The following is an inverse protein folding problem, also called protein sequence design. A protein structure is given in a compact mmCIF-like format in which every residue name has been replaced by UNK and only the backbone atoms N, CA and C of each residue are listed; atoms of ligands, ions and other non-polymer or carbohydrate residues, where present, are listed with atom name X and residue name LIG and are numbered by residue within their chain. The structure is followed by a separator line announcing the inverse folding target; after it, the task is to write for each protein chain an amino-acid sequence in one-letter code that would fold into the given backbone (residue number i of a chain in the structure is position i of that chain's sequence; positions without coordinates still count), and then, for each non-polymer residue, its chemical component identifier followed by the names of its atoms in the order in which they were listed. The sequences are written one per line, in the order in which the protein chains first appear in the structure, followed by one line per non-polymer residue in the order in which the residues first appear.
data_IF_161605470739
#
_entry.id   IF_161605470739
#
_cell.length_a   1.000
_cell.length_b   1.000
_cell.length_c   1.000
_cell.angle_alpha   90.00
_cell.angle_beta   90.00
_cell.angle_gamma   90.00
#
_symmetry.space_group_name_H-M   'P 1'
#
loop_
_entity.id
_entity.type
_entity.pdbx_description
1 polymer ?
#
# COMPACT_ATOMS: atom_id res chain seq x y z
N UNK A 1 49.50 -23.53 42.24
CA UNK A 1 48.68 -24.22 42.88
C UNK A 1 47.14 -23.33 43.29
N UNK A 2 45.88 -23.92 42.85
CA UNK A 2 44.83 -23.28 43.26
C UNK A 2 44.18 -23.18 41.74
N UNK A 3 43.52 -24.02 41.12
CA UNK A 3 42.13 -23.93 40.21
C UNK A 3 41.04 -23.32 40.92
N UNK A 4 40.46 -22.55 40.30
CA UNK A 4 39.12 -21.83 40.87
C UNK A 4 38.23 -22.27 39.70
N UNK A 5 37.28 -23.08 38.91
CA UNK A 5 36.44 -23.39 38.27
C UNK A 5 34.95 -22.46 38.49
N UNK A 6 34.89 -21.34 38.02
CA UNK A 6 33.24 -21.01 38.48
C UNK A 6 32.63 -21.35 36.89
N UNK A 7 31.26 -22.41 37.27
CA UNK A 7 30.19 -22.57 36.04
C UNK A 7 29.54 -21.19 35.45
N UNK A 8 29.72 -21.75 34.53
CA UNK A 8 28.91 -20.89 33.70
C UNK A 8 27.29 -21.04 33.56
N UNK A 9 26.44 -20.13 34.22
CA UNK A 9 25.27 -20.74 34.46
C UNK A 9 24.38 -20.70 33.31
N UNK A 10 23.71 -21.49 32.31
CA UNK A 10 23.13 -21.26 31.47
C UNK A 10 21.86 -20.72 31.65
N UNK A 11 21.90 -19.17 31.01
CA UNK A 11 20.47 -18.54 31.24
C UNK A 11 19.99 -18.93 30.12
N UNK A 12 18.61 -19.89 30.06
CA UNK A 12 17.77 -20.29 29.83
C UNK A 12 17.04 -18.90 28.92
N UNK A 13 17.12 -18.70 27.66
CA UNK A 13 15.66 -17.51 26.90
C UNK A 13 14.99 -18.02 26.89
N UNK A 14 13.66 -16.91 27.35
CA UNK A 14 12.37 -17.83 27.59
C UNK A 14 11.61 -17.08 26.26
N UNK A 15 12.08 -18.45 25.35
CA UNK A 15 11.19 -18.29 23.74
C UNK A 15 9.54 -17.75 24.04
N UNK A 16 9.12 -16.80 24.13
CA UNK A 16 7.79 -16.22 24.01
C UNK A 16 7.84 -16.90 22.80
N UNK A 17 7.03 -17.93 22.77
CA UNK A 17 5.84 -18.40 21.62
C UNK A 17 5.24 -17.37 21.26
N UNK A 18 5.21 -16.66 20.08
CA UNK A 18 3.98 -15.63 19.55
C UNK A 18 3.22 -16.05 19.28
N UNK A 19 1.81 -16.57 19.71
CA UNK A 19 0.47 -17.19 19.11
C UNK A 19 0.47 -16.30 18.00
N UNK A 20 0.49 -17.36 16.69
CA UNK A 20 -0.03 -16.26 15.57
C UNK A 20 -1.54 -16.82 15.42
N UNK A 21 -2.33 -15.92 15.93
CA UNK A 21 -4.15 -16.02 15.78
C UNK A 21 -4.56 -16.15 14.29
N UNK A 22 -3.47 -16.23 13.27
CA UNK A 22 -3.99 -16.20 11.61
C UNK A 22 -3.71 -17.83 11.56
N UNK A 23 -2.84 -18.53 12.20
CA UNK A 23 -2.79 -19.77 12.05
C UNK A 23 -3.73 -20.37 12.57
N UNK A 24 -4.64 -20.09 13.71
CA UNK A 24 -5.95 -20.99 14.26
C UNK A 24 -7.03 -20.86 13.59
N UNK A 25 -7.25 -19.71 12.85
CA UNK A 25 -8.17 -19.79 11.53
C UNK A 25 -8.05 -20.32 10.37
N UNK A 26 -6.62 -20.05 10.32
CA UNK A 26 -6.54 -21.13 8.97
C UNK A 26 -6.49 -23.19 9.21
N UNK A 27 -6.72 -23.42 10.13
CA UNK A 27 -6.50 -24.50 10.44
C UNK A 27 -8.21 -25.65 10.55
N UNK A 28 -8.93 -24.44 10.87
CA UNK A 28 -10.42 -24.78 10.47
C UNK A 28 -11.20 -25.14 9.26
N UNK A 29 -10.41 -24.77 8.12
CA UNK A 29 -11.01 -24.14 6.90
C UNK A 29 -9.96 -25.60 6.00
N UNK A 30 -9.24 -26.23 6.38
CA UNK A 30 -8.20 -26.88 5.34
C UNK A 30 -9.16 -27.95 4.64
N UNK A 31 -10.12 -28.57 4.93
CA UNK A 31 -10.86 -29.31 3.73
C UNK A 31 -11.44 -28.81 2.85
N UNK A 32 -9.88 -29.44 1.74
CA UNK A 32 -10.23 -28.66 -0.24
C UNK A 32 -11.71 -29.50 -0.32
N UNK A 33 -12.78 -28.80 -0.08
CA UNK A 33 -14.01 -29.22 -0.80
C UNK A 33 -13.92 -28.73 -2.32
N UNK A 34 -13.42 -29.71 -3.63
CA UNK A 34 -13.11 -29.36 -4.66
C UNK A 34 -14.80 -29.46 -5.16
N UNK A 35 -14.98 -27.86 -5.78
CA UNK A 35 -16.18 -27.90 -6.02
C UNK A 35 -16.13 -28.15 -7.72
N UNK A 36 -16.68 -28.89 -8.12
CA UNK A 36 -16.78 -29.12 -9.39
C UNK A 36 -17.74 -28.42 -9.70
N UNK A 37 -17.28 -27.42 -10.73
CA UNK A 37 -18.58 -27.02 -11.63
C UNK A 37 -19.20 -27.49 -12.27
N UNK A 38 -20.63 -28.48 -12.23
CA UNK A 38 -20.70 -29.52 -13.22
C UNK A 38 -21.30 -28.40 -14.66
N UNK A 39 -21.35 -29.19 -15.74
CA UNK A 39 -22.75 -28.04 -17.27
C UNK A 39 -23.60 -27.70 -16.33
N UNK A 40 -24.41 -28.05 -15.79
CA UNK A 40 -25.40 -27.79 -14.81
C UNK A 40 -25.47 -27.28 -14.15
N UNK A 41 -24.43 -26.51 -13.67
CA UNK A 41 -24.48 -25.05 -12.85
C UNK A 41 -24.02 -24.12 -13.80
N UNK A 42 -23.48 -23.81 -14.64
CA UNK A 42 -22.94 -23.14 -15.97
C UNK A 42 -24.65 -22.94 -16.52
N UNK A 43 -25.14 -23.54 -16.86
CA UNK A 43 -26.18 -23.77 -17.61
C UNK A 43 -27.30 -23.04 -16.83
N UNK A 44 -27.38 -23.77 -15.67
CA UNK A 44 -28.29 -22.72 -14.57
C UNK A 44 -27.55 -21.23 -14.34
N UNK A 45 -26.60 -20.94 -14.72
CA UNK A 45 -26.07 -19.41 -14.18
C UNK A 45 -26.31 -18.70 -15.82
N UNK A 46 -26.24 -19.60 -16.87
CA UNK A 46 -27.38 -18.72 -18.16
C UNK A 46 -27.96 -18.51 -18.42
N UNK A 47 -29.66 -19.64 -17.58
CA UNK A 47 -30.61 -19.05 -17.89
C UNK A 47 -31.29 -18.24 -17.01
N UNK A 48 -30.70 -18.00 -15.37
CA UNK A 48 -31.05 -17.17 -14.41
C UNK A 48 -30.51 -15.86 -15.71
N UNK A 49 -29.01 -15.48 -15.94
CA UNK A 49 -28.91 -14.18 -16.62
C UNK A 49 -29.46 -13.66 -18.05
N UNK A 50 -30.22 -14.76 -18.56
CA UNK A 50 -30.96 -14.73 -20.15
C UNK A 50 -32.45 -14.19 -19.50
N UNK A 51 -32.72 -14.55 -18.30
CA UNK A 51 -33.99 -14.59 -18.02
C UNK A 51 -34.19 -13.23 -17.18
N UNK A 52 -33.24 -12.95 -16.72
CA UNK A 52 -33.17 -11.73 -16.10
C UNK A 52 -32.95 -10.44 -17.13
N UNK A 53 -32.32 -10.48 -18.34
CA UNK A 53 -32.11 -9.89 -19.45
C UNK A 53 -33.32 -9.25 -20.24
N UNK A 54 -34.22 -10.52 -20.12
CA UNK A 54 -35.66 -10.78 -21.02
C UNK A 54 -36.81 -9.85 -19.93
N UNK A 55 -36.32 -10.07 -18.96
CA UNK A 55 -37.39 -8.95 -17.90
C UNK A 55 -37.01 -7.41 -18.52
N UNK A 56 -35.87 -7.31 -18.17
CA UNK A 56 -35.73 -6.07 -18.49
C UNK A 56 -35.55 -5.44 -19.89
N UNK A 57 -35.68 -6.26 -20.65
CA UNK A 57 -36.06 -6.11 -22.14
C UNK A 57 -37.63 -5.95 -22.37
N UNK A 58 -37.95 -6.38 -21.74
CA UNK A 58 -40.34 -6.40 -21.93
C UNK A 58 -40.16 -5.26 -20.77
N UNK A 59 -39.85 -4.73 -20.58
CA UNK A 59 -40.00 -3.27 -20.03
C UNK A 59 -40.08 -1.93 -20.78
N UNK A 60 -41.70 -1.96 -21.23
CA UNK A 60 -42.01 -1.10 -22.07
C UNK A 60 -42.08 0.53 -21.52
N UNK A 61 -40.60 1.30 -22.30
CA UNK A 61 -40.40 2.54 -21.88
C UNK A 61 -39.28 2.75 -21.57
N UNK A 62 -38.52 1.91 -21.35
CA UNK A 62 -36.81 2.46 -20.97
C UNK A 62 -35.66 3.19 -22.17
N UNK A 63 -36.61 4.13 -22.50
CA UNK A 63 -35.23 4.70 -23.20
C UNK A 63 -34.58 5.67 -22.47
N UNK A 64 -33.89 4.67 -21.80
CA UNK A 64 -32.57 5.32 -21.03
C UNK A 64 -31.89 6.57 -22.14
N UNK A 65 -32.50 7.64 -21.43
CA UNK A 65 -31.66 9.06 -21.81
C UNK A 65 -30.31 8.65 -21.11
N UNK A 66 -29.07 7.86 -21.20
CA UNK A 66 -27.98 7.84 -21.03
C UNK A 66 -26.82 9.29 -20.87
N UNK A 67 -27.68 10.27 -21.39
CA UNK A 67 -27.08 11.39 -20.73
C UNK A 67 -27.84 12.42 -19.66
N UNK A 68 -28.75 11.96 -19.24
CA UNK A 68 -29.21 12.31 -17.65
C UNK A 68 -28.98 11.34 -16.88
N UNK A 69 -28.93 9.89 -17.41
CA UNK A 69 -28.71 8.69 -16.24
C UNK A 69 -26.54 9.64 -15.30
N UNK A 70 -26.46 9.46 -16.16
CA UNK A 70 -24.57 10.01 -15.76
C UNK A 70 -24.79 10.87 -14.95
N UNK A 71 -25.73 11.79 -15.30
CA UNK A 71 -25.83 13.01 -14.23
C UNK A 71 -26.35 12.85 -13.08
N UNK A 72 -27.45 12.47 -12.96
CA UNK A 72 -28.12 11.82 -11.81
C UNK A 72 -27.47 11.18 -11.08
N UNK A 73 -26.41 10.28 -11.42
CA UNK A 73 -25.81 9.24 -10.41
C UNK A 73 -24.45 9.78 -9.97
N UNK A 74 -23.88 10.90 -10.47
CA UNK A 74 -23.08 11.75 -9.89
C UNK A 74 -23.92 12.97 -9.46
N UNK A 75 -24.87 13.61 -9.09
CA UNK A 75 -25.80 14.25 -8.35
C UNK A 75 -26.10 14.03 -7.07
N UNK A 76 -26.70 12.38 -7.49
CA UNK A 76 -27.00 11.41 -6.11
C UNK A 76 -25.78 10.80 -5.00
N UNK A 77 -24.35 10.30 -5.74
CA UNK A 77 -22.94 9.82 -4.94
C UNK A 77 -22.52 11.62 -4.64
N UNK A 78 -22.85 12.53 -5.01
CA UNK A 78 -22.29 14.29 -4.85
C UNK A 78 -23.11 14.03 -3.46
N UNK A 79 -24.27 14.12 -3.06
CA UNK A 79 -26.10 14.66 -2.65
C UNK A 79 -25.54 13.63 -0.91
N UNK A 80 -25.41 12.38 -1.15
CA UNK A 80 -25.61 11.23 0.29
C UNK A 80 -24.44 11.56 1.24
N UNK A 81 -23.62 12.38 1.17
CA UNK A 81 -22.41 12.75 1.84
C UNK A 81 -23.71 13.55 3.31
N UNK A 82 -23.42 12.78 4.32
CA UNK A 82 -24.27 13.47 5.31
C UNK A 82 -23.47 13.68 6.09
N UNK A 83 -23.91 15.03 6.68
CA UNK A 83 -23.34 15.99 7.80
C UNK A 83 -22.98 15.05 8.91
N UNK A 84 -23.32 14.42 9.11
CA UNK A 84 -22.69 12.88 10.03
C UNK A 84 -21.71 12.39 9.71
N UNK A 85 -21.76 12.04 8.61
CA UNK A 85 -20.39 11.22 8.11
C UNK A 85 -19.13 12.39 8.02
N UNK A 86 -19.13 13.46 7.75
CA UNK A 86 -18.00 14.50 7.81
C UNK A 86 -17.46 14.69 9.54
N UNK A 87 -18.57 15.13 10.35
CA UNK A 87 -18.04 15.11 11.50
C UNK A 87 -17.75 13.77 12.07
N UNK A 88 -18.28 12.76 11.80
CA UNK A 88 -17.64 11.43 12.15
C UNK A 88 -15.54 11.14 12.08
N UNK A 89 -15.61 11.51 10.85
CA UNK A 89 -14.17 11.50 9.85
C UNK A 89 -13.43 12.75 10.39
N UNK A 90 -13.80 13.79 11.08
CA UNK A 90 -13.06 14.83 11.56
C UNK A 90 -12.75 14.49 12.90
N UNK A 91 -13.86 13.72 13.72
CA UNK A 91 -13.68 13.16 15.09
C UNK A 91 -12.45 12.42 15.14
N UNK A 92 -12.14 11.27 14.07
CA UNK A 92 -11.52 10.37 13.83
C UNK A 92 -9.79 10.82 13.52
N UNK A 93 -10.13 11.84 12.71
CA UNK A 93 -8.63 12.85 12.68
C UNK A 93 -8.15 13.60 14.18
N UNK A 94 -8.92 14.08 14.80
CA UNK A 94 -8.52 14.65 15.72
C UNK A 94 -7.89 13.18 16.70
N UNK A 95 -8.83 12.32 17.35
CA UNK A 95 -8.00 11.42 18.13
C UNK A 95 -6.87 10.85 17.29
N UNK A 96 -6.60 10.78 15.66
CA UNK A 96 -4.91 9.79 15.22
C UNK A 96 -4.11 10.98 15.58
N UNK A 97 -4.60 12.43 15.54
CA UNK A 97 -3.31 13.52 15.68
C UNK A 97 -3.54 13.55 17.03
N UNK A 98 -4.03 13.35 18.17
CA UNK A 98 -4.04 13.74 19.40
C UNK A 98 -2.82 12.06 20.04
N UNK A 99 -3.24 11.00 19.72
CA UNK A 99 -2.42 10.17 19.70
C UNK A 99 -1.07 10.44 18.78
N UNK A 100 -0.65 10.76 18.03
CA UNK A 100 0.46 11.19 17.35
C UNK A 100 1.11 11.94 17.79
N UNK A 101 0.51 12.86 19.33
CA UNK A 101 1.57 14.06 19.54
C UNK A 101 2.74 14.17 20.01
N UNK A 102 3.07 12.52 20.69
CA UNK A 102 4.42 12.30 21.25
C UNK A 102 5.61 12.20 20.32
N UNK A 103 5.66 11.61 19.07
CA UNK A 103 5.84 11.97 17.88
C UNK A 103 6.35 12.74 17.38
N UNK A 104 5.09 13.84 17.25
CA UNK A 104 5.29 15.04 16.24
C UNK A 104 6.22 15.88 17.70
N UNK A 105 6.14 15.74 19.20
CA UNK A 105 7.20 16.51 19.60
C UNK A 105 8.20 16.10 19.21
N UNK A 106 8.74 14.71 19.80
CA UNK A 106 9.95 14.26 19.07
C UNK A 106 10.57 14.88 17.95
N UNK A 107 9.77 14.56 16.92
CA UNK A 107 10.29 14.95 15.63
C UNK A 107 10.56 16.49 15.70
N UNK A 108 9.54 17.53 16.23
CA UNK A 108 9.58 18.84 16.07
C UNK A 108 11.10 19.53 17.22
N UNK A 109 11.87 18.53 17.98
CA UNK A 109 12.86 18.83 19.01
C UNK A 109 14.05 17.84 17.67
N UNK A 110 14.28 17.21 17.38
CA UNK A 110 15.13 16.76 16.24
C UNK A 110 15.19 17.55 15.08
N UNK A 111 14.33 18.14 14.48
CA UNK A 111 14.10 19.33 13.27
C UNK A 111 14.85 20.10 14.07
N UNK A 112 14.76 21.26 15.07
CA UNK A 112 15.48 21.80 16.03
C UNK A 112 16.78 21.71 16.04
N UNK A 113 17.30 20.44 16.04
CA UNK A 113 18.22 19.88 16.47
C UNK A 113 19.16 20.07 15.15
N UNK A 114 18.63 20.16 13.81
CA UNK A 114 19.69 19.85 12.64
C UNK A 114 19.56 21.35 11.83
N UNK A 115 18.55 21.92 12.21
CA UNK A 115 18.45 23.16 11.39
C UNK A 115 19.39 24.31 12.14
N UNK A 116 19.82 23.59 12.95
CA UNK A 116 21.11 24.62 13.63
C UNK A 116 22.17 23.63 13.36
N UNK A 117 22.42 22.63 12.44
CA UNK A 117 23.21 21.78 11.60
C UNK A 117 24.16 20.97 12.81
N UNK A 118 23.48 20.68 13.83
CA UNK A 118 23.82 20.08 14.98
C UNK A 118 23.34 18.30 14.53
N UNK A 119 24.29 17.76 13.82
CA UNK A 119 24.69 16.23 12.93
C UNK A 119 25.49 15.76 14.10
N UNK A 120 25.26 15.20 14.73
CA UNK A 120 25.66 14.84 16.21
C UNK A 120 25.13 13.23 17.01
N UNK A 121 26.30 12.85 18.12
CA UNK A 121 25.28 12.05 18.84
C UNK A 121 24.25 12.24 19.65
N UNK A 122 23.83 13.46 19.96
CA UNK A 122 22.92 14.08 20.03
C UNK A 122 21.67 14.04 19.51
N UNK A 123 21.67 14.15 18.28
CA UNK A 123 21.08 14.13 17.19
C UNK A 123 20.35 12.57 16.66
N UNK A 124 21.38 11.99 17.09
CA UNK A 124 21.15 10.29 16.60
C UNK A 124 20.19 9.65 18.16
N UNK A 125 20.71 10.02 18.98
CA UNK A 125 19.76 9.49 20.05
C UNK A 125 18.15 10.59 20.20
N UNK A 126 18.09 11.93 19.52
CA UNK A 126 17.21 12.25 19.34
C UNK A 126 15.85 11.36 18.47
N UNK A 127 16.73 10.61 16.84
CA UNK A 127 16.19 9.98 16.37
C UNK A 127 15.38 8.87 16.78
N UNK A 128 16.10 8.32 17.82
CA UNK A 128 15.99 7.12 18.26
C UNK A 128 14.67 7.19 18.60
N UNK A 129 14.52 8.33 19.74
CA UNK A 129 13.11 8.40 20.62
C UNK A 129 12.31 8.64 19.46
N UNK A 130 12.14 9.69 18.63
CA UNK A 130 11.54 9.31 17.30
C UNK A 130 10.98 8.27 16.86
N UNK A 131 11.76 6.92 16.66
CA UNK A 131 11.50 5.45 16.03
C UNK A 131 10.63 5.12 17.47
N UNK A 132 11.27 5.63 18.84
CA UNK A 132 10.19 4.71 20.06
C UNK A 132 8.57 5.45 19.65
N UNK A 133 8.96 6.41 19.57
CA UNK A 133 7.20 7.35 19.45
C UNK A 133 6.43 6.93 18.02
N UNK A 134 6.97 6.54 17.36
CA UNK A 134 6.47 5.69 16.06
C UNK A 134 6.38 4.74 16.35
N UNK A 135 6.76 3.88 16.94
CA UNK A 135 6.97 1.98 17.33
C UNK A 135 5.66 2.09 17.95
N UNK A 136 5.61 2.76 19.32
CA UNK A 136 4.45 3.10 19.98
C UNK A 136 3.39 3.44 19.76
N UNK A 137 3.53 4.56 18.74
CA UNK A 137 1.74 5.14 18.09
C UNK A 137 1.47 3.85 17.20
N UNK A 138 2.40 2.95 16.48
CA UNK A 138 1.80 1.53 15.64
C UNK A 138 1.11 0.72 16.19
N UNK A 139 1.51 0.75 16.95
CA UNK A 139 0.81 -0.45 18.47
C UNK A 139 0.08 0.09 19.08
N UNK A 140 -0.57 1.51 19.03
CA UNK A 140 -2.29 1.94 19.62
C UNK A 140 -2.78 1.61 18.54
N UNK A 141 -4.20 1.42 19.57
CA UNK A 141 -5.30 1.40 18.82
C UNK A 141 -5.91 2.25 18.84
N UNK A 142 -5.80 2.83 17.61
CA UNK A 142 -6.73 3.96 16.73
C UNK A 142 -7.80 3.90 16.56
N UNK A 143 -8.65 4.52 17.30
CA UNK A 143 -10.25 4.86 16.86
C UNK A 143 -10.94 4.81 15.24
N UNK A 144 -11.26 3.77 14.81
CA UNK A 144 -12.20 4.15 13.97
C UNK A 144 -13.91 3.77 14.15
N UNK A 145 -14.39 4.24 12.90
CA UNK A 145 -15.88 4.02 12.79
C UNK A 145 -16.12 2.54 13.58
N UNK A 146 -15.60 1.63 12.79
CA UNK A 146 -16.17 0.06 13.47
C UNK A 146 -15.85 -0.44 14.83
N UNK A 147 -13.81 -0.88 14.89
CA UNK A 147 -13.58 -0.70 15.75
C UNK A 147 -12.02 -0.06 15.99
N UNK A 148 -11.58 -0.44 17.08
CA UNK A 148 -10.01 0.61 17.02
C UNK A 148 -9.21 -0.10 16.73
N UNK A 149 -8.33 0.22 15.97
CA UNK A 149 -7.15 -0.54 14.83
C UNK A 149 -6.14 -0.29 14.96
N UNK A 150 -4.75 -0.88 15.06
CA UNK A 150 -3.47 -0.44 15.43
C UNK A 150 -3.08 -0.33 13.59
N UNK A 151 -1.61 0.87 13.38
CA UNK A 151 -1.27 1.12 12.29
C UNK A 151 -0.25 -0.15 11.96
N UNK A 152 0.26 -1.10 12.74
CA UNK A 152 1.08 -2.46 12.04
C UNK A 152 0.61 -3.46 11.28
N UNK A 153 -1.05 -3.43 11.45
CA UNK A 153 -1.62 -4.43 10.66
C UNK A 153 -2.07 -4.45 9.32
N UNK A 154 -1.38 -2.78 8.87
CA UNK A 154 -2.08 -2.87 7.37
C UNK A 154 -1.37 -4.20 6.44
N UNK A 155 -0.33 -4.50 6.46
CA UNK A 155 0.18 -5.49 5.64
C UNK A 155 -0.31 -6.60 6.14
N UNK A 156 -0.99 -7.09 7.26
CA UNK A 156 -1.42 -8.22 7.23
C UNK A 156 -3.05 -8.46 7.12
N UNK A 157 -3.74 -7.13 6.78
CA UNK A 157 -4.44 -6.75 6.34
C UNK A 157 -5.11 -7.03 5.06
N UNK A 158 -3.81 -6.48 4.15
CA UNK A 158 -3.50 -6.55 2.62
C UNK A 158 -3.21 -7.88 2.41
N UNK A 159 -2.34 -8.77 3.06
CA UNK A 159 -2.16 -10.15 2.63
C UNK A 159 -3.31 -11.28 3.15
N UNK A 160 -4.46 -10.47 4.24
CA UNK A 160 -5.60 -11.70 4.28
C UNK A 160 -6.52 -11.32 2.88
N UNK A 161 -6.28 -10.00 2.30
CA UNK A 161 -7.54 -9.77 1.19
C UNK A 161 -6.97 -10.42 0.10
N UNK A 162 -5.58 -10.22 -0.11
CA UNK A 162 -5.06 -11.19 -1.20
C UNK A 162 -5.42 -13.10 -1.13
N UNK A 163 -5.12 -13.61 -0.15
CA UNK A 163 -5.61 -14.56 0.37
C UNK A 163 -7.17 -15.14 0.13
N UNK A 164 -7.95 -13.88 0.34
CA UNK A 164 -9.58 -14.34 0.34
C UNK A 164 -9.76 -14.20 -0.82
N UNK A 165 -9.01 -13.06 -1.74
CA UNK A 165 -9.76 -13.21 -3.16
C UNK A 165 -8.85 -14.00 -3.95
N UNK A 166 -7.91 -14.55 -3.81
CA UNK A 166 -7.61 -15.90 -4.14
C UNK A 166 -8.46 -16.99 -4.00
N UNK A 167 -9.12 -17.51 -2.63
CA UNK A 167 -10.13 -18.34 -2.73
C UNK A 167 -11.21 -18.33 -3.46
N UNK A 168 -11.71 -16.86 -3.30
CA UNK A 168 -12.66 -16.32 -4.04
C UNK A 168 -12.67 -16.73 -5.64
N UNK A 169 -11.10 -16.53 -6.71
CA UNK A 169 -10.97 -17.03 -7.26
C UNK A 169 -11.06 -18.16 -8.17
N UNK A 170 -10.58 -18.77 -6.95
CA UNK A 170 -10.56 -20.80 -6.90
C UNK A 170 -11.65 -21.26 -6.93
N UNK A 171 -12.53 -20.63 -6.35
CA UNK A 171 -13.97 -20.96 -6.15
C UNK A 171 -15.18 -20.79 -7.48
N UNK A 172 -14.99 -18.85 -8.00
CA UNK A 172 -16.04 -18.54 -8.52
C UNK A 172 -15.41 -18.07 -10.18
N UNK A 173 -13.84 -17.79 -9.91
CA UNK A 173 -13.22 -17.98 -11.35
C UNK A 173 -13.51 -18.31 -12.51
N UNK A 174 -14.13 -18.78 -13.57
CA UNK A 174 -14.73 -19.48 -14.02
C UNK A 174 -16.29 -18.62 -14.23
N UNK A 175 -16.80 -18.49 -13.31
CA UNK A 175 -18.21 -17.94 -13.30
C UNK A 175 -17.91 -16.44 -13.42
N UNK A 176 -17.20 -15.66 -12.77
CA UNK A 176 -17.15 -14.01 -12.94
C UNK A 176 -16.23 -14.23 -14.60
N UNK A 177 -15.28 -14.89 -15.06
CA UNK A 177 -14.80 -14.72 -16.54
C UNK A 177 -16.37 -14.78 -17.33
N UNK A 178 -17.23 -15.80 -17.21
CA UNK A 178 -18.25 -16.18 -17.98
C UNK A 178 -19.17 -15.03 -17.62
N UNK A 179 -19.46 -14.26 -16.66
CA UNK A 179 -20.31 -13.45 -16.80
C UNK A 179 -19.73 -11.66 -17.26
N UNK A 180 -18.35 -11.48 -17.09
CA UNK A 180 -17.66 -10.67 -18.10
C UNK A 180 -17.49 -10.99 -19.66
N UNK A 181 -17.41 -11.89 -19.79
CA UNK A 181 -17.61 -12.34 -21.52
C UNK A 181 -19.60 -11.95 -21.95
N UNK A 182 -19.66 -12.43 -21.47
CA UNK A 182 -21.71 -11.93 -21.61
C UNK A 182 -21.48 -10.79 -21.69
N UNK A 183 -21.27 -9.66 -20.76
CA UNK A 183 -21.08 -8.38 -20.25
C UNK A 183 -20.00 -7.85 -21.52
N UNK A 184 -19.09 -8.38 -21.88
CA UNK A 184 -18.57 -7.60 -23.38
C UNK A 184 -19.17 -8.27 -24.79
N UNK A 185 -20.01 -9.54 -25.12
CA UNK A 185 -20.95 -9.48 -26.20
C UNK A 185 -21.92 -8.79 -26.12
N UNK A 186 -22.62 -7.70 -25.07
CA UNK A 186 -23.56 -6.78 -24.98
C UNK A 186 -22.53 -5.59 -25.58
N UNK A 187 -21.51 -5.27 -25.41
CA UNK A 187 -20.80 -4.08 -26.24
C UNK A 187 -21.38 -4.02 -27.56
N UNK A 188 -21.15 -2.85 -28.10
CA UNK A 188 -21.39 -2.61 -29.52
C UNK A 188 -19.79 -2.91 -29.97
N UNK A 189 -19.78 -2.96 -31.21
CA UNK A 189 -18.40 -3.18 -32.10
C UNK A 189 -17.24 -2.01 -32.03
N UNK A 190 -17.90 -0.77 -31.76
CA UNK A 190 -17.20 0.19 -31.73
C UNK A 190 -16.35 0.12 -29.86
N UNK A 191 -17.37 0.03 -29.14
CA UNK A 191 -16.94 -0.11 -27.42
C UNK A 191 -15.75 -0.99 -27.83
N UNK A 192 -15.99 -2.26 -28.38
CA UNK A 192 -15.12 -3.24 -28.30
C UNK A 192 -13.73 -2.84 -28.76
N UNK A 193 -13.66 -2.45 -29.84
CA UNK A 193 -12.57 -1.80 -30.71
C UNK A 193 -11.44 -0.80 -30.29
N UNK A 194 -12.58 0.51 -29.16
CA UNK A 194 -11.88 1.13 -28.20
C UNK A 194 -11.05 0.25 -27.15
N UNK A 195 -12.11 -0.63 -26.33
CA UNK A 195 -11.54 -1.59 -25.18
C UNK A 195 -10.12 -2.17 -25.67
N UNK A 196 -10.27 -3.27 -27.29
CA UNK A 196 -8.84 -3.39 -27.55
C UNK A 196 -7.65 -2.62 -28.11
N UNK A 197 -7.86 -1.32 -28.47
CA UNK A 197 -6.93 -0.40 -28.70
C UNK A 197 -5.39 -0.48 -27.80
N UNK A 198 -4.29 -0.01 -28.19
CA UNK A 198 -3.93 0.15 -26.80
C UNK A 198 -3.89 1.45 -26.66
N UNK A 199 -3.22 1.59 -25.24
CA UNK A 199 -3.53 3.17 -24.62
C UNK A 199 -2.63 3.79 -25.28
N UNK A 200 -1.91 4.01 -26.00
CA UNK A 200 -0.93 4.71 -26.38
C UNK A 200 -1.30 5.30 -27.59
N UNK A 201 -2.21 4.65 -28.63
CA UNK A 201 -2.80 4.85 -29.40
C UNK A 201 -4.69 5.82 -29.46
N UNK A 202 -5.22 5.63 -27.96
CA UNK A 202 -6.17 5.99 -27.39
C UNK A 202 -6.12 7.86 -27.99
N UNK A 203 -6.98 8.36 -28.06
CA UNK A 203 -7.57 9.96 -28.10
C UNK A 203 -7.87 9.61 -26.62
N UNK A 204 -8.14 10.70 -25.41
CA UNK A 204 -8.26 11.57 -24.73
C UNK A 204 -9.78 10.73 -24.50
N UNK A 205 -10.14 11.08 -25.33
CA UNK A 205 -12.29 11.04 -25.07
C UNK A 205 -12.29 9.16 -25.45
N UNK A 206 -11.56 8.76 -25.80
CA UNK A 206 -11.38 7.15 -26.13
C UNK A 206 -10.66 6.72 -24.80
N UNK A 207 -9.56 7.27 -23.96
CA UNK A 207 -9.08 6.56 -22.96
C UNK A 207 -9.84 6.97 -21.79
N UNK A 208 -10.92 8.08 -21.67
CA UNK A 208 -12.13 7.94 -20.56
C UNK A 208 -13.18 6.75 -21.24
N UNK A 209 -13.21 6.82 -22.27
CA UNK A 209 -14.79 5.81 -22.48
C UNK A 209 -14.22 3.85 -22.34
N UNK A 210 -12.80 3.97 -22.71
CA UNK A 210 -12.39 2.92 -22.50
C UNK A 210 -12.16 2.86 -20.91
N UNK A 211 -12.29 3.81 -19.85
CA UNK A 211 -11.77 3.40 -18.07
C UNK A 211 -13.58 3.07 -17.87
N UNK A 212 -14.52 4.19 -18.68
CA UNK A 212 -15.74 3.76 -18.09
C UNK A 212 -16.35 2.70 -18.61
N UNK A 213 -16.09 1.97 -19.94
CA UNK A 213 -16.49 0.53 -20.27
C UNK A 213 -15.80 -0.75 -19.22
N UNK A 214 -14.38 -0.26 -19.17
CA UNK A 214 -13.74 -1.32 -17.85
C UNK A 214 -14.68 -1.33 -16.52
N UNK A 215 -14.88 -0.41 -16.18
CA UNK A 215 -15.37 -0.41 -14.68
C UNK A 215 -17.13 -1.00 -15.24
N UNK A 216 -17.84 -0.91 -15.94
CA UNK A 216 -18.59 -1.46 -16.64
C UNK A 216 -18.44 -3.22 -16.90
N UNK A 217 -17.48 -3.27 -17.03
CA UNK A 217 -17.04 -4.90 -17.60
C UNK A 217 -16.45 -5.55 -15.92
N UNK A 218 -16.52 -4.98 -14.95
CA UNK A 218 -15.98 -5.61 -13.78
C UNK A 218 -17.17 -6.15 -13.28
N UNK A 219 -16.82 -7.59 -12.79
CA UNK A 219 -18.25 -8.00 -12.23
C UNK A 219 -17.80 -8.14 -10.80
N UNK A 220 -18.35 -7.56 -9.69
CA UNK A 220 -18.23 -8.05 -8.21
C UNK A 220 -18.30 -9.14 -7.83
N UNK A 221 -17.43 -10.21 -7.03
CA UNK A 221 -17.46 -11.04 -5.91
C UNK A 221 -19.04 -11.15 -5.63
N UNK A 222 -19.74 -10.03 -4.78
CA UNK A 222 -20.79 -10.38 -4.71
C UNK A 222 -22.11 -10.83 -5.73
N UNK A 223 -21.94 -10.16 -6.99
CA UNK A 223 -22.68 -10.72 -7.57
C UNK A 223 -22.88 -12.22 -8.47
N UNK A 224 -21.49 -12.48 -8.61
CA UNK A 224 -21.08 -14.00 -8.77
C UNK A 224 -21.43 -14.86 -7.73
N UNK A 225 -21.26 -14.43 -6.23
CA UNK A 225 -21.97 -15.21 -5.19
C UNK A 225 -23.44 -15.39 -5.37
N UNK A 226 -24.08 -14.47 -5.47
CA UNK A 226 -25.75 -14.00 -5.16
C UNK A 226 -26.22 -15.49 -6.57
N UNK A 227 -25.59 -15.53 -8.03
CA UNK A 227 -26.22 -16.76 -8.50
C UNK A 227 -25.98 -17.71 -8.47
N UNK A 228 -25.31 -18.14 -7.44
CA UNK A 228 -24.96 -19.61 -7.29
C UNK A 228 -25.94 -20.69 -6.52
N UNK A 229 -26.04 -21.77 -6.85
CA UNK A 229 -27.09 -22.54 -5.87
C UNK A 229 -26.81 -22.52 -4.71
N UNK A 230 -28.07 -22.49 -3.98
CA UNK A 230 -28.31 -22.04 -2.72
C UNK A 230 -27.01 -23.08 -1.74
N UNK A 231 -26.66 -24.03 -1.95
CA UNK A 231 -25.93 -24.89 -0.68
C UNK A 231 -24.38 -24.06 -1.32
N UNK A 232 -24.05 -23.31 -2.04
CA UNK A 232 -22.68 -22.98 -1.94
C UNK A 232 -22.94 -21.11 -1.80
N UNK A 233 -23.88 -20.36 -2.18
CA UNK A 233 -23.96 -19.17 -2.13
C UNK A 233 -23.85 -18.87 -0.29
N UNK A 234 -23.47 -19.11 0.35
CA UNK A 234 -24.02 -18.68 1.60
C UNK A 234 -22.83 -18.87 2.51
N UNK A 235 -21.69 -19.51 1.57
CA UNK A 235 -19.96 -19.92 1.70
C UNK A 235 -19.53 -18.29 1.15
N UNK A 236 -19.78 -18.36 -0.54
CA UNK A 236 -19.36 -17.22 -1.61
C UNK A 236 -19.52 -15.97 -0.81
N UNK A 237 -21.03 -16.01 -0.54
CA UNK A 237 -21.06 -14.76 0.12
C UNK A 237 -20.22 -14.34 1.47
N UNK A 238 -20.12 -15.06 2.32
CA UNK A 238 -19.18 -15.12 3.77
C UNK A 238 -17.91 -14.75 3.18
N UNK A 239 -17.34 -15.30 2.17
CA UNK A 239 -16.12 -15.00 2.12
C UNK A 239 -15.36 -13.27 1.28
N UNK A 240 -16.65 -12.95 0.55
CA UNK A 240 -17.10 -11.57 -0.18
C UNK A 240 -17.07 -10.60 0.65
N UNK A 241 -18.14 -10.79 1.94
CA UNK A 241 -17.59 -10.22 3.18
C UNK A 241 -16.60 -9.90 3.79
N UNK A 242 -15.72 -11.18 4.34
CA UNK A 242 -14.75 -10.69 4.81
C UNK A 242 -13.58 -10.25 3.87
N UNK A 243 -13.52 -10.57 2.40
CA UNK A 243 -12.56 -9.79 1.98
C UNK A 243 -12.90 -8.18 1.44
N UNK A 244 -14.33 -7.84 1.66
CA UNK A 244 -14.66 -6.66 1.95
C UNK A 244 -14.53 -5.56 2.95
N UNK A 245 -14.49 -6.19 4.62
CA UNK A 245 -13.57 -6.22 5.53
C UNK A 245 -12.75 -5.72 5.55
N UNK A 246 -11.77 -6.97 5.08
CA UNK A 246 -10.34 -7.12 4.86
C UNK A 246 -9.83 -5.83 4.07
N UNK A 247 -10.20 -5.40 2.74
CA UNK A 247 -10.41 -4.41 2.11
C UNK A 247 -10.55 -2.58 2.60
N UNK A 248 -11.48 -2.66 3.37
CA UNK A 248 -12.15 -1.88 3.90
C UNK A 248 -10.98 -1.50 5.16
N UNK A 249 -10.53 -2.06 6.31
CA UNK A 249 -9.78 -2.40 7.27
C UNK A 249 -8.38 -1.67 6.71
N UNK A 250 -7.87 -2.19 5.48
CA UNK A 250 -6.76 -1.76 5.09
C UNK A 250 -6.83 -0.54 4.40
N UNK A 251 -7.66 -0.09 3.91
CA UNK A 251 -7.62 1.33 3.72
C UNK A 251 -8.01 2.47 4.60
N UNK A 252 -8.47 1.71 5.19
CA UNK A 252 -8.78 2.73 6.33
C UNK A 252 -7.49 3.35 7.17
N UNK A 253 -6.52 2.10 7.18
CA UNK A 253 -5.37 2.07 8.16
C UNK A 253 -4.46 3.04 7.42
N UNK A 254 -4.29 2.54 6.19
CA UNK A 254 -3.31 3.47 4.82
C UNK A 254 -4.08 4.97 5.11
N UNK A 255 -4.95 5.60 5.04
CA UNK A 255 -5.43 6.49 5.16
C UNK A 255 -5.18 7.10 6.34
N UNK A 256 -5.15 6.17 7.58
CA UNK A 256 -4.36 7.10 8.56
C UNK A 256 -2.80 7.24 8.51
N UNK A 257 -2.26 6.24 8.13
CA UNK A 257 -0.40 6.62 7.97
C UNK A 257 -0.34 7.54 6.70
N UNK A 258 -1.11 7.64 5.90
CA UNK A 258 -1.07 8.64 4.98
C UNK A 258 -1.49 10.45 5.58
N UNK A 259 -2.00 10.24 6.60
CA UNK A 259 -2.40 11.29 7.18
C UNK A 259 -1.17 12.05 7.78
N UNK A 260 -0.24 11.12 8.61
CA UNK A 260 0.46 10.91 9.44
C UNK A 260 2.18 10.95 8.64
N UNK A 261 1.93 11.08 7.20
CA UNK A 261 2.94 10.74 6.65
C UNK A 261 4.15 9.70 7.23
N UNK A 262 3.11 8.66 7.95
CA UNK A 262 4.11 7.80 8.87
C UNK A 262 5.13 6.70 8.21
N UNK A 263 4.96 6.90 7.09
CA UNK A 263 5.98 5.85 6.44
C UNK A 263 7.41 6.58 6.20
N UNK A 264 7.00 7.51 5.77
CA UNK A 264 8.33 8.42 5.36
C UNK A 264 9.08 8.87 6.90
N UNK A 265 8.09 8.77 7.81
CA UNK A 265 9.10 9.21 8.77
C UNK A 265 9.49 8.21 9.80
N UNK A 266 8.91 6.88 9.63
CA UNK A 266 9.36 6.04 10.06
C UNK A 266 10.43 5.64 9.37
N UNK A 267 10.82 5.45 7.82
CA UNK A 267 12.43 5.50 7.13
C UNK A 267 13.06 6.12 7.69
N UNK A 268 12.36 7.57 7.68
CA UNK A 268 13.66 8.39 7.88
C UNK A 268 14.06 8.34 9.68
N UNK A 269 13.39 8.16 10.21
CA UNK A 269 13.93 7.75 11.16
C UNK A 269 14.49 6.85 12.20
N UNK A 270 14.41 5.67 11.39
CA UNK A 270 15.47 4.14 11.01
C UNK A 270 16.70 4.82 10.72
N UNK A 271 16.67 5.12 9.56
CA UNK A 271 18.57 5.41 9.18
C UNK A 271 18.77 6.57 9.97
N UNK A 272 18.34 7.69 10.55
CA UNK A 272 18.43 8.70 10.91
C UNK A 272 19.50 8.36 12.58
N UNK A 273 18.79 7.38 13.00
CA UNK A 273 19.15 6.76 14.09
C UNK A 273 20.64 6.03 14.23
N UNK A 274 20.93 6.30 13.24
CA UNK A 274 22.22 5.38 12.69
C UNK A 274 23.18 6.46 12.66
N UNK A 275 24.34 6.41 12.73
CA UNK A 275 25.78 7.16 12.59
C UNK A 275 25.41 7.29 11.53
N UNK A 276 25.99 6.38 10.42
CA UNK A 276 25.83 6.08 8.95
C UNK A 276 24.93 6.96 7.92
N UNK A 277 23.41 6.20 8.58
CA UNK A 277 22.72 7.17 8.16
C UNK A 277 22.44 8.63 8.36
N UNK A 278 22.30 9.27 9.47
CA UNK A 278 22.73 10.70 10.00
C UNK A 278 23.62 11.10 9.27
N UNK A 279 24.87 10.73 8.80
CA UNK A 279 25.89 11.31 7.65
C UNK A 279 25.55 11.08 6.43
N UNK A 280 24.70 10.54 5.98
CA UNK A 280 24.52 10.44 4.54
C UNK A 280 23.35 11.46 4.23
N UNK A 281 22.32 11.88 5.06
CA UNK A 281 21.40 12.78 5.39
C UNK A 281 21.81 14.34 5.38
N UNK A 282 22.99 14.06 6.26
CA UNK A 282 24.10 15.82 6.39
C UNK A 282 24.76 16.24 5.43
N UNK A 283 25.01 15.37 4.40
CA UNK A 283 26.11 15.31 3.49
C UNK A 283 25.06 15.59 2.59
N UNK A 284 23.85 15.08 2.32
CA UNK A 284 22.64 15.47 1.23
C UNK A 284 22.26 16.58 1.38
N UNK A 285 22.03 16.87 2.59
CA UNK A 285 21.52 18.45 2.94
C UNK A 285 22.79 19.80 2.20
N UNK A 286 24.12 19.46 2.65
CA UNK A 286 24.99 20.40 2.55
C UNK A 286 25.04 19.98 0.67
N UNK A 287 24.83 18.90 0.41
CA UNK A 287 25.18 18.97 -1.17
C UNK A 287 23.77 19.55 -2.25
N UNK A 288 22.78 19.60 -1.25
CA UNK A 288 21.53 19.98 -2.10
C UNK A 288 22.12 21.80 -2.16
N UNK A 289 22.39 22.26 -0.63
CA UNK A 289 22.69 23.87 -0.14
C UNK A 289 23.48 24.54 -1.37
N UNK A 290 24.45 23.52 -1.57
CA UNK A 290 25.74 24.36 -2.89
C UNK A 290 24.64 23.74 -4.14
N UNK A 291 24.08 22.69 -4.56
CA UNK A 291 23.46 23.05 -5.56
C UNK A 291 22.54 24.30 -5.82
N UNK A 292 21.74 24.46 -4.83
CA UNK A 292 20.92 25.73 -5.13
C UNK A 292 21.51 27.03 -4.82
N UNK A 293 23.04 27.14 -4.36
CA UNK A 293 24.02 28.21 -4.77
C UNK A 293 24.65 28.09 -5.99
N UNK A 294 24.57 27.29 -6.72
CA UNK A 294 25.21 26.93 -8.04
C UNK A 294 26.15 26.55 -7.38
N UNK A 295 26.87 26.19 -6.47
CA UNK A 295 28.25 26.04 -6.58
C UNK A 295 28.95 24.04 -6.66
N UNK A 296 29.09 23.99 -8.00
CA UNK A 296 28.47 22.56 -7.99
C UNK A 296 29.23 21.68 -8.43
N UNK A 297 31.31 22.42 -7.45
CA UNK A 297 32.13 21.36 -7.22
C UNK A 297 31.60 21.07 -5.81
N UNK A 298 31.61 22.11 -4.67
CA UNK A 298 31.07 21.81 -3.24
C UNK A 298 29.88 20.43 -3.17
N UNK A 299 29.26 20.85 -4.16
CA UNK A 299 27.64 20.32 -4.33
C UNK A 299 28.07 18.72 -4.78
N UNK A 300 28.89 18.34 -5.52
CA UNK A 300 29.60 17.14 -6.17
C UNK A 300 30.28 16.55 -4.61
N UNK A 301 31.19 17.24 -4.06
CA UNK A 301 32.32 16.77 -3.22
C UNK A 301 31.36 16.31 -2.24
N UNK A 302 29.93 16.85 -1.86
CA UNK A 302 28.79 16.48 -0.77
C UNK A 302 28.48 15.21 -1.13
N UNK A 303 27.87 15.04 -2.62
CA UNK A 303 27.30 13.98 -2.92
C UNK A 303 27.64 12.44 -2.84
N UNK A 304 29.17 12.88 -3.24
CA UNK A 304 29.93 12.03 -2.93
C UNK A 304 30.44 11.59 -1.72
N UNK A 305 30.56 11.96 -0.83
CA UNK A 305 29.90 11.71 1.06
C UNK A 305 28.75 11.02 1.16
N UNK A 306 27.82 12.10 0.75
CA UNK A 306 26.51 11.32 0.53
C UNK A 306 26.66 9.63 0.64
N UNK A 307 26.71 9.50 -0.25
CA UNK A 307 26.48 8.27 -1.48
C UNK A 307 27.24 6.86 -0.99
N UNK A 308 29.14 7.48 -0.52
CA UNK A 308 29.84 6.78 0.47
C UNK A 308 29.24 5.92 1.99
N UNK A 309 28.72 7.64 2.60
CA UNK A 309 27.96 6.72 3.80
C UNK A 309 26.51 6.18 3.88
N UNK A 310 25.69 6.18 2.55
CA UNK A 310 24.71 5.49 2.23
C UNK A 310 25.29 4.03 2.30
N UNK A 311 26.52 3.87 1.25
CA UNK A 311 27.02 2.47 1.29
C UNK A 311 27.52 1.66 2.49
N UNK A 312 27.57 2.46 3.48
CA UNK A 312 28.58 2.09 4.88
C UNK A 312 27.02 2.03 5.51
N UNK A 313 26.12 2.76 5.33
CA UNK A 313 24.62 2.26 6.23
C UNK A 313 23.84 1.16 5.40
N UNK A 314 23.94 0.72 4.32
CA UNK A 314 23.70 -0.80 3.36
C UNK A 314 24.09 -1.34 4.22
N UNK A 315 25.74 -1.58 4.35
CA UNK A 315 26.44 -2.34 4.55
C UNK A 315 26.44 -2.91 6.12
N UNK A 316 26.31 -1.48 7.17
CA UNK A 316 25.68 -2.01 8.79
C UNK A 316 24.64 -2.27 8.75
N UNK A 317 23.61 -2.12 8.00
CA UNK A 317 21.81 -2.46 7.66
C UNK A 317 21.16 -2.71 6.80
N UNK A 318 21.69 -4.30 6.41
CA UNK A 318 21.08 -4.79 5.54
C UNK A 318 19.24 -4.63 5.19
N UNK A 319 18.86 -4.57 6.26
CA UNK A 319 17.21 -4.39 6.53
C UNK A 319 17.13 -2.97 5.74
N UNK A 320 18.03 -2.41 5.75
CA UNK A 320 17.48 -1.03 4.66
C UNK A 320 17.19 -1.44 2.99
N UNK A 321 17.95 -1.82 2.39
CA UNK A 321 17.58 -2.12 1.15
C UNK A 321 16.27 -2.75 0.83
N UNK A 322 15.60 -3.38 1.91
CA UNK A 322 14.27 -4.06 1.77
C UNK A 322 13.08 -2.54 2.25
N UNK A 323 13.58 -1.38 2.36
CA UNK A 323 12.62 -0.57 2.81
C UNK A 323 12.35 0.69 1.61
N UNK A 324 11.64 0.43 0.94
CA UNK A 324 11.25 1.23 -0.63
C UNK A 324 11.36 2.69 -0.23
N UNK A 325 10.80 3.15 0.94
CA UNK A 325 10.81 4.91 0.90
C UNK A 325 12.50 4.87 1.54
N UNK A 326 13.40 4.40 1.67
CA UNK A 326 14.84 4.19 1.55
C UNK A 326 15.67 4.59 0.62
N UNK A 327 15.10 3.38 -0.34
CA UNK A 327 15.46 3.28 -1.50
C UNK A 327 15.22 4.24 -2.64
N UNK A 328 13.91 4.78 -2.30
CA UNK A 328 13.65 5.65 -3.18
C UNK A 328 14.16 7.02 -2.88
N UNK A 329 14.76 7.19 -1.48
CA UNK A 329 15.59 8.53 -1.12
C UNK A 329 17.03 8.47 -1.80
N UNK A 330 17.64 7.29 -2.11
CA UNK A 330 18.32 7.27 -2.20
C UNK A 330 18.95 7.44 -4.06
N UNK A 331 17.83 6.71 -4.35
CA UNK A 331 17.72 6.65 -5.92
C UNK A 331 17.35 8.42 -6.36
N UNK A 332 16.73 9.24 -5.64
CA UNK A 332 16.73 10.50 -5.54
C UNK A 332 17.78 11.41 -5.82
N UNK A 333 18.31 10.53 -4.88
CA UNK A 333 20.01 11.65 -4.36
C UNK A 333 21.04 11.17 -5.43
N UNK A 334 20.61 10.41 -6.04
CA UNK A 334 21.76 9.56 -7.16
C UNK A 334 21.02 10.41 -8.78
N UNK A 335 20.25 10.63 -8.73
CA UNK A 335 19.48 11.06 -9.77
C UNK A 335 20.01 12.71 -9.95
N UNK A 336 20.20 13.15 -8.68
CA UNK A 336 20.37 14.94 -8.46
C UNK A 336 21.64 14.95 -8.46
N UNK A 337 22.77 13.93 -8.47
CA UNK A 337 24.39 13.66 -8.58
C UNK A 337 24.76 13.83 -9.89
N UNK A 338 23.72 13.35 -10.90
CA UNK A 338 24.18 12.49 -11.87
C UNK A 338 23.72 14.33 -12.92
N UNK A 339 22.65 14.86 -12.31
CA UNK A 339 22.69 16.37 -12.90
C UNK A 339 23.64 17.54 -12.85
N UNK A 340 23.85 17.10 -11.43
CA UNK A 340 25.18 18.04 -10.83
C UNK A 340 26.73 17.60 -12.03
N UNK A 341 26.91 16.47 -11.95
CA UNK A 341 28.01 16.17 -12.31
C UNK A 341 27.63 16.12 -14.54
N UNK A 342 26.25 16.56 -15.05
CA UNK A 342 26.36 16.47 -16.19
C UNK A 342 26.19 18.40 -16.57
N UNK A 343 25.62 19.09 -15.47
CA UNK A 343 26.35 20.86 -15.29
C UNK A 343 27.39 21.07 -15.42
N UNK A 344 28.77 20.07 -14.61
CA UNK A 344 30.32 20.13 -14.85
C UNK A 344 30.67 19.73 -16.07
N UNK A 345 29.80 18.90 -16.82
CA UNK A 345 30.32 18.19 -18.09
C UNK A 345 31.12 17.06 -17.89
N UNK A 346 31.14 16.54 -16.44
CA UNK A 346 31.54 15.32 -16.20
C UNK A 346 29.93 13.80 -16.48
N UNK A 347 30.74 12.59 -16.64
CA UNK A 347 29.95 11.23 -16.99
C UNK A 347 29.87 10.73 -15.33
N UNK A 348 29.05 10.55 -15.21
CA UNK A 348 28.32 9.42 -13.39
C UNK A 348 29.22 8.71 -13.65
N UNK A 349 29.93 7.85 -12.74
CA UNK A 349 30.90 6.19 -12.97
C UNK A 349 29.74 5.35 -12.21
N UNK A 350 29.14 4.44 -13.34
CA UNK A 350 28.70 3.41 -13.14
C UNK A 350 29.26 2.20 -12.07
N UNK A 351 31.11 2.15 -11.89
CA UNK A 351 31.10 1.54 -11.02
C UNK A 351 30.67 1.96 -9.30
N UNK A 352 30.41 3.12 -9.43
CA UNK A 352 29.79 3.67 -8.03
C UNK A 352 29.15 2.26 -7.21
N UNK A 353 29.67 1.27 -6.51
CA UNK A 353 28.65 0.07 -6.02
C UNK A 353 27.29 0.41 -5.32
N UNK A 354 26.48 1.22 -4.80
CA UNK A 354 25.29 1.15 -4.96
C UNK A 354 23.93 0.88 -5.68
N UNK A 355 24.48 1.12 -6.79
CA UNK A 355 23.25 0.49 -7.91
C UNK A 355 23.54 -1.18 -7.82
N UNK A 356 24.44 -1.97 -7.67
CA UNK A 356 24.59 -3.09 -7.33
C UNK A 356 23.66 -4.06 -6.03
N UNK A 357 23.62 -2.74 -4.90
CA UNK A 357 23.30 -3.22 -3.92
C UNK A 357 21.63 -3.13 -4.17
N UNK A 358 21.27 -2.16 -4.30
CA UNK A 358 20.04 -1.62 -4.89
C UNK A 358 18.91 -2.88 -5.98
N UNK A 359 19.96 -3.45 -7.15
CA UNK A 359 19.51 -4.43 -7.70
C UNK A 359 19.14 -5.73 -7.42
N UNK A 360 19.83 -6.16 -6.08
CA UNK A 360 19.98 -7.60 -5.65
C UNK A 360 17.99 -8.34 -5.72
N UNK A 361 17.32 -7.53 -5.60
CA UNK A 361 16.13 -8.16 -5.33
C UNK A 361 15.27 -7.64 -6.61
N UNK A 362 15.24 -8.54 -7.43
CA UNK A 362 13.93 -8.70 -9.02
C UNK A 362 13.98 -10.48 -9.52
#
# INVERSE_FOLDING_TARGET
MFFATSRLGSRKNPTESYHNPIAEATEELTHPSRVLFTEEVILGICMVITGLLYAFAQMPGAVVDTASAGRSFVKHSVASFSPTARTSQEQQGVRLIDAAQPMFTALRRVQGLESRGHFSSTTVSAWKDVLAEMQDLSHQRIATNDKPMPLWILRAEQERAEVLEGRLEDMLGKAKQTMQQLRREMLTPEEVAILDMPAADRSDEQARLAQSLKGQLEVPWSMVAAVLPQSQQAEAMSLCQLLDNARANAETIKRMRDVLNFDTWMSTAKVSSTPEGLRAREAAERAGRAFDAGDLEAAQSAYETCLTSWQAAFMAHPEFTGDEQIVRTVDEQIITYQQVLAELGRSFDESFSLGSLLRNDS
#
